data_IF_501439915455
#
_entry.id   IF_501439915455
#
_cell.length_a   1.000
_cell.length_b   1.000
_cell.length_c   1.000
_cell.angle_alpha   90.00
_cell.angle_beta   90.00
_cell.angle_gamma   90.00
#
_symmetry.space_group_name_H-M   'P 1'
#
loop_
_entity.id
_entity.type
_entity.pdbx_description
1 polymer ?
#
# COMPACT_ATOMS: atom_id res chain seq x y z
N UNK A 1 -46.51 -31.82 -68.97
CA UNK A 1 -46.98 -31.41 -67.35
C UNK A 1 -46.24 -30.59 -66.50
N UNK A 2 -46.89 -29.31 -66.51
CA UNK A 2 -46.03 -27.96 -66.48
C UNK A 2 -46.14 -27.13 -65.25
N UNK A 3 -44.67 -27.31 -64.84
CA UNK A 3 -43.81 -25.78 -63.95
C UNK A 3 -44.16 -25.76 -62.33
N UNK A 4 -43.13 -25.51 -61.87
CA UNK A 4 -43.21 -24.33 -60.68
C UNK A 4 -42.85 -24.91 -59.30
N UNK A 5 -41.12 -24.63 -58.53
CA UNK A 5 -40.58 -23.66 -58.02
C UNK A 5 -41.18 -23.48 -56.86
N UNK A 6 -40.01 -22.77 -55.87
CA UNK A 6 -39.82 -21.85 -54.54
C UNK A 6 -40.19 -22.75 -53.59
N UNK A 7 -39.72 -22.79 -52.14
CA UNK A 7 -38.67 -21.94 -51.46
C UNK A 7 -38.22 -22.99 -50.34
N UNK A 8 -36.92 -22.26 -50.00
CA UNK A 8 -36.44 -23.52 -48.55
C UNK A 8 -36.39 -21.59 -47.10
N UNK A 9 -36.87 -22.24 -46.12
CA UNK A 9 -37.05 -21.67 -44.90
C UNK A 9 -36.36 -22.74 -43.57
N UNK A 10 -34.88 -22.87 -43.65
CA UNK A 10 -34.51 -23.21 -42.44
C UNK A 10 -34.67 -23.25 -40.84
N UNK A 11 -35.70 -23.90 -40.36
CA UNK A 11 -35.55 -23.79 -38.58
C UNK A 11 -34.69 -24.23 -37.88
N UNK A 12 -33.42 -23.49 -37.02
CA UNK A 12 -32.49 -24.18 -36.46
C UNK A 12 -31.72 -22.77 -35.42
N UNK A 13 -32.85 -22.46 -34.21
CA UNK A 13 -32.42 -22.38 -32.67
C UNK A 13 -30.70 -22.66 -32.38
N UNK A 14 -29.95 -21.70 -31.94
CA UNK A 14 -28.79 -22.51 -31.50
C UNK A 14 -28.87 -21.57 -30.33
N UNK A 15 -29.00 -22.09 -29.13
CA UNK A 15 -28.91 -21.37 -27.52
C UNK A 15 -27.43 -21.44 -27.48
N UNK A 16 -27.00 -19.81 -27.07
CA UNK A 16 -25.62 -19.69 -26.86
C UNK A 16 -25.52 -19.60 -25.16
N UNK A 17 -25.46 -20.87 -24.32
CA UNK A 17 -25.35 -20.59 -22.91
C UNK A 17 -23.90 -20.66 -22.94
N UNK A 18 -23.15 -19.93 -22.85
CA UNK A 18 -21.21 -20.39 -21.99
C UNK A 18 -20.68 -19.05 -21.84
N UNK A 19 -20.62 -18.65 -20.24
CA UNK A 19 -19.95 -18.87 -19.23
C UNK A 19 -19.17 -18.33 -18.88
N UNK A 20 -19.27 -17.39 -17.75
CA UNK A 20 -18.45 -16.72 -17.07
C UNK A 20 -17.74 -17.76 -16.37
N UNK A 21 -16.23 -17.67 -16.68
CA UNK A 21 -15.23 -18.31 -15.41
C UNK A 21 -14.02 -17.75 -15.70
N UNK A 22 -13.76 -16.83 -14.74
CA UNK A 22 -12.81 -16.88 -13.60
C UNK A 22 -11.13 -17.32 -14.24
N UNK A 23 -9.98 -16.28 -13.93
CA UNK A 23 -9.05 -16.19 -12.96
C UNK A 23 -8.57 -17.13 -12.93
N UNK A 24 -7.15 -17.53 -13.81
CA UNK A 24 -5.86 -17.66 -13.85
C UNK A 24 -5.24 -16.66 -12.76
N UNK A 25 -5.01 -17.54 -11.91
CA UNK A 25 -4.22 -16.14 -10.95
C UNK A 25 -2.67 -17.28 -10.57
N UNK A 26 -1.84 -16.71 -11.54
CA UNK A 26 -0.45 -17.01 -11.32
C UNK A 26 0.30 -16.10 -10.02
N UNK A 27 0.39 -17.18 -9.13
CA UNK A 27 1.10 -16.67 -8.08
C UNK A 27 2.66 -16.19 -8.29
N UNK A 28 2.97 -15.10 -7.45
CA UNK A 28 3.99 -13.89 -8.10
C UNK A 28 5.24 -14.29 -7.62
N UNK A 29 6.27 -14.57 -8.47
CA UNK A 29 7.99 -14.88 -8.36
C UNK A 29 8.64 -14.17 -6.73
N UNK A 30 9.39 -15.14 -6.42
CA UNK A 30 10.12 -14.69 -5.61
C UNK A 30 11.25 -13.12 -5.44
N UNK A 31 10.76 -12.30 -4.71
CA UNK A 31 11.29 -10.98 -5.67
C UNK A 31 12.54 -11.13 -5.19
N UNK A 32 13.80 -10.78 -5.97
CA UNK A 32 15.36 -10.90 -5.59
C UNK A 32 15.76 -9.29 -5.55
N UNK A 33 16.02 -9.03 -4.09
CA UNK A 33 16.88 -8.10 -4.69
C UNK A 33 17.61 -7.79 -5.40
N UNK A 34 17.70 -6.50 -6.23
CA UNK A 34 18.47 -5.76 -7.03
C UNK A 34 19.31 -4.98 -6.69
N UNK A 35 20.42 -5.40 -7.05
CA UNK A 35 21.69 -5.08 -6.56
C UNK A 35 22.64 -4.33 -7.79
N UNK A 36 22.70 -2.72 -7.71
CA UNK A 36 23.19 -2.02 -8.10
C UNK A 36 24.73 -1.74 -7.70
N UNK A 37 25.61 -2.46 -8.59
CA UNK A 37 27.06 -1.94 -8.31
C UNK A 37 27.58 -0.88 -8.78
N UNK A 38 28.76 -0.55 -8.73
CA UNK A 38 29.96 0.66 -9.48
C UNK A 38 29.58 0.93 -10.37
N UNK A 39 29.59 2.14 -11.42
CA UNK A 39 29.87 2.16 -12.45
C UNK A 39 31.48 1.92 -12.80
N UNK A 40 31.71 0.86 -13.75
CA UNK A 40 33.55 1.01 -14.11
C UNK A 40 34.49 1.01 -12.52
N UNK A 41 33.61 0.26 -11.58
CA UNK A 41 34.77 -0.24 -10.53
C UNK A 41 34.19 -1.72 -9.91
N UNK A 42 34.80 -2.90 -9.84
CA UNK A 42 35.18 -3.88 -9.38
C UNK A 42 34.88 -4.05 -7.75
N UNK A 43 35.10 -2.66 -6.74
CA UNK A 43 35.30 -2.74 -5.67
C UNK A 43 33.49 -2.66 -5.04
N UNK A 44 33.91 -3.89 -3.85
CA UNK A 44 32.87 -4.79 -3.29
C UNK A 44 31.62 -3.66 -2.53
N UNK A 45 31.02 -2.74 -3.04
CA UNK A 45 30.05 -1.50 -2.64
C UNK A 45 28.75 -1.44 -3.48
N UNK A 46 27.75 -1.49 -3.03
CA UNK A 46 26.69 -1.01 -4.06
C UNK A 46 26.28 0.28 -4.07
N UNK A 47 25.80 0.55 -5.29
CA UNK A 47 25.33 2.21 -5.37
C UNK A 47 24.08 2.41 -4.86
N UNK A 48 22.83 1.40 -4.93
CA UNK A 48 21.93 0.90 -4.36
C UNK A 48 20.92 -0.62 -4.34
N UNK A 49 20.50 -0.46 -3.59
CA UNK A 49 19.62 -2.15 -3.58
C UNK A 49 18.49 -1.51 -3.83
N UNK A 50 17.29 -1.98 -4.14
CA UNK A 50 16.03 -2.24 -5.00
C UNK A 50 15.43 -3.58 -4.34
N UNK A 51 14.46 -3.63 -3.69
CA UNK A 51 13.94 -4.59 -2.63
C UNK A 51 12.77 -4.84 -3.43
N UNK A 52 12.02 -5.73 -4.63
CA UNK A 52 11.54 -5.84 -5.28
C UNK A 52 10.14 -6.67 -4.26
N UNK A 53 9.08 -5.68 -4.00
CA UNK A 53 7.91 -5.94 -3.44
C UNK A 53 7.09 -7.03 -2.80
N UNK A 54 7.62 -8.27 -2.18
CA UNK A 54 7.10 -9.43 -1.77
C UNK A 54 5.69 -8.99 -0.31
N UNK A 55 5.85 -7.77 -0.33
CA UNK A 55 5.18 -7.35 1.40
C UNK A 55 5.23 -5.67 0.58
N UNK A 56 3.52 -5.41 1.36
CA UNK A 56 3.24 -3.75 0.90
C UNK A 56 4.31 -3.26 2.67
N UNK A 57 4.58 -2.11 1.63
CA UNK A 57 5.38 -0.98 2.61
C UNK A 57 4.36 0.12 2.71
N UNK A 58 4.09 0.64 3.82
CA UNK A 58 3.14 1.95 4.16
C UNK A 58 4.28 2.28 4.97
N UNK A 59 3.76 4.24 4.20
CA UNK A 59 4.72 5.45 4.53
C UNK A 59 3.51 6.10 5.27
N UNK A 60 3.66 6.04 6.41
CA UNK A 60 3.22 7.19 7.75
C UNK A 60 2.96 8.49 7.83
N UNK A 61 2.31 9.75 7.79
CA UNK A 61 2.23 10.84 7.85
C UNK A 61 3.17 10.99 9.11
N UNK A 62 3.61 11.92 9.06
CA UNK A 62 4.76 12.71 10.44
C UNK A 62 3.31 12.68 11.10
N UNK A 63 3.73 12.74 12.55
CA UNK A 63 2.78 12.87 13.81
C UNK A 63 3.51 14.03 14.58
N UNK A 64 2.78 15.13 14.82
CA UNK A 64 3.07 16.25 15.79
C UNK A 64 2.22 15.80 17.32
N UNK A 65 3.05 16.94 18.22
CA UNK A 65 2.10 16.83 19.47
C UNK A 65 0.61 17.37 19.64
N UNK A 66 -0.27 16.71 20.38
CA UNK A 66 -1.54 17.01 20.54
C UNK A 66 -1.18 18.25 21.54
N UNK A 67 -2.16 18.82 21.67
CA UNK A 67 -2.62 19.99 22.54
C UNK A 67 -2.98 18.90 23.84
N UNK A 68 -2.23 19.25 24.87
CA UNK A 68 -2.52 19.13 26.47
C UNK A 68 -3.01 19.91 27.27
N UNK A 69 -3.00 21.43 27.52
CA UNK A 69 -3.57 22.18 28.08
C UNK A 69 -4.45 23.05 26.90
N UNK A 70 -5.80 22.50 26.84
CA UNK A 70 -6.21 23.99 25.71
C UNK A 70 -6.89 25.14 26.00
N UNK A 71 -6.80 25.20 27.62
CA UNK A 71 -6.91 26.33 28.42
C UNK A 71 -5.47 27.29 28.03
N UNK A 72 -4.38 27.27 28.10
CA UNK A 72 -3.29 27.55 27.59
C UNK A 72 -3.09 28.42 26.25
N UNK A 73 -2.49 29.65 26.37
CA UNK A 73 -2.28 30.47 25.29
C UNK A 73 -2.16 29.30 23.68
N UNK A 74 -2.74 29.17 22.87
CA UNK A 74 -2.10 28.45 21.80
C UNK A 74 -0.60 29.03 20.85
N UNK A 75 0.17 28.01 20.92
CA UNK A 75 1.21 27.91 20.71
C UNK A 75 2.27 27.98 22.09
N UNK A 76 2.21 28.19 23.03
CA UNK A 76 2.97 27.99 24.19
C UNK A 76 3.16 26.61 24.66
N UNK A 77 4.65 26.72 25.37
CA UNK A 77 5.07 25.52 26.03
C UNK A 77 4.26 24.67 26.94
N UNK A 78 3.48 25.69 27.63
CA UNK A 78 2.18 24.94 28.43
C UNK A 78 1.13 24.28 27.88
N UNK A 79 0.53 24.65 26.26
CA UNK A 79 -0.06 24.38 25.75
C UNK A 79 -0.01 22.53 25.22
N UNK A 80 1.27 22.75 24.92
CA UNK A 80 1.60 20.82 24.51
C UNK A 80 2.58 20.29 26.07
N UNK A 81 3.28 20.95 26.94
CA UNK A 81 3.84 20.05 28.53
C UNK A 81 4.96 20.15 27.62
N UNK A 82 6.01 19.08 28.65
CA UNK A 82 7.07 18.70 28.33
C UNK A 82 7.25 17.93 27.22
N UNK A 83 8.59 17.65 26.63
CA UNK A 83 9.19 16.69 25.18
C UNK A 83 8.63 14.71 26.33
N UNK A 84 8.21 14.31 27.00
CA UNK A 84 7.87 13.27 27.80
C UNK A 84 6.33 13.28 27.29
N UNK A 85 5.74 14.56 27.76
CA UNK A 85 4.30 14.33 27.29
C UNK A 85 4.00 14.16 25.55
N UNK A 86 4.58 15.07 25.50
CA UNK A 86 4.44 15.50 23.74
C UNK A 86 5.11 14.17 22.79
N UNK A 87 6.33 13.17 23.50
CA UNK A 87 6.28 12.15 23.28
C UNK A 87 5.41 10.87 23.07
N UNK A 88 4.99 10.90 24.42
CA UNK A 88 3.53 10.14 24.04
C UNK A 88 2.07 10.30 23.80
N UNK A 89 2.07 11.91 23.47
CA UNK A 89 0.82 12.16 22.69
C UNK A 89 1.03 11.53 21.31
N UNK A 90 2.54 11.77 21.15
CA UNK A 90 2.87 11.51 19.47
C UNK A 90 2.53 10.12 18.82
N UNK A 91 3.27 9.30 20.43
CA UNK A 91 3.54 7.63 20.13
C UNK A 91 1.91 7.07 19.92
N UNK A 92 0.84 7.87 21.21
CA UNK A 92 -0.84 7.34 21.18
C UNK A 92 -1.24 8.02 19.59
N UNK A 93 -1.28 8.81 19.04
CA UNK A 93 -1.29 9.66 17.81
C UNK A 93 -1.00 8.45 16.66
N UNK A 94 0.47 8.38 16.68
CA UNK A 94 0.50 7.17 15.87
C UNK A 94 0.29 5.69 15.52
N UNK A 95 -0.04 4.96 17.07
CA UNK A 95 -0.99 4.07 16.86
C UNK A 95 -2.11 3.86 16.83
N UNK A 96 -3.42 5.51 16.99
CA UNK A 96 -4.74 5.45 16.31
C UNK A 96 -4.65 5.38 14.81
N UNK A 97 -3.70 5.69 14.02
CA UNK A 97 -3.60 6.00 13.00
C UNK A 97 -3.19 4.41 12.28
N UNK A 98 -2.46 3.69 13.24
CA UNK A 98 -1.64 2.44 12.92
C UNK A 98 -2.80 1.61 12.70
N UNK A 99 -3.79 1.70 13.87
CA UNK A 99 -5.02 0.97 14.00
C UNK A 99 -6.09 1.29 13.12
N UNK A 100 -6.09 2.25 12.35
CA UNK A 100 -7.25 2.27 11.37
C UNK A 100 -6.76 1.93 9.90
N UNK A 101 -5.63 1.38 9.72
CA UNK A 101 -4.94 0.67 8.58
C UNK A 101 -4.99 -0.95 8.66
N UNK A 102 -5.61 -1.45 9.83
CA UNK A 102 -5.19 -2.52 10.57
C UNK A 102 -3.94 -2.98 10.99
N UNK A 103 -3.20 -1.88 11.16
CA UNK A 103 -1.76 -2.55 11.58
C UNK A 103 -1.69 -2.14 13.05
N UNK A 104 -0.34 -2.74 13.48
CA UNK A 104 0.33 -2.12 15.04
C UNK A 104 1.32 -1.94 15.12
N UNK A 105 1.84 -0.67 16.75
CA UNK A 105 3.19 -0.66 16.56
C UNK A 105 4.14 -1.34 16.45
N UNK A 106 3.78 -3.07 16.21
CA UNK A 106 4.66 -3.89 15.63
C UNK A 106 5.11 -3.83 14.63
N UNK A 107 4.57 -3.60 13.64
CA UNK A 107 4.24 -3.55 12.08
C UNK A 107 5.48 -2.04 11.39
N UNK A 108 6.09 -1.50 12.58
CA UNK A 108 6.80 -0.27 12.54
C UNK A 108 8.07 -0.56 12.07
N UNK A 109 8.87 -0.86 10.97
CA UNK A 109 10.06 -1.39 10.66
C UNK A 109 11.25 0.02 10.53
N UNK A 110 10.58 1.45 11.00
CA UNK A 110 11.34 2.21 10.94
C UNK A 110 10.51 3.44 11.12
N UNK A 111 11.50 4.37 11.96
CA UNK A 111 10.57 5.68 12.60
C UNK A 111 11.55 6.49 12.13
N UNK A 112 11.76 8.24 11.98
CA UNK A 112 12.30 9.24 11.81
C UNK A 112 11.50 9.99 12.83
N UNK A 113 12.62 10.73 13.90
CA UNK A 113 12.00 11.44 14.63
C UNK A 113 13.07 12.47 14.62
N UNK A 114 12.36 13.55 15.11
CA UNK A 114 12.76 15.16 14.64
C UNK A 114 12.59 15.71 15.98
N UNK A 115 13.63 16.14 16.69
CA UNK A 115 13.55 16.73 18.13
C UNK A 115 14.03 18.80 17.46
N UNK A 116 13.73 19.83 18.89
CA UNK A 116 13.57 20.92 18.55
C UNK A 116 14.57 20.92 20.10
#
# INVERSE_FOLDING_TARGET
MKKLFLAPLLLSAVFATTGCNDAEATSPAKETVIRHGLIGSDFPILRASEVPATSTIVFLSGSVPGVSNPDAPKGSMEAYGDTEMQTVSVLNRIEENLKSLDLTMGDVMKMQVFLV
#
